data_IF_867704971057
#
_entry.id   IF_867704971057
#
_cell.length_a   1.000
_cell.length_b   1.000
_cell.length_c   1.000
_cell.angle_alpha   90.00
_cell.angle_beta   90.00
_cell.angle_gamma   90.00
#
_symmetry.space_group_name_H-M   'P 1'
#
loop_
_entity.id
_entity.type
_entity.pdbx_description
1 polymer ?
#
# COMPACT_ATOMS: atom_id res chain seq x y z
N UNK A 1 -1.95 20.13 1.51
CA UNK A 1 -2.09 19.66 -0.19
C UNK A 1 -2.95 18.43 -0.07
N UNK A 2 -4.51 18.12 0.41
CA UNK A 2 -5.05 17.03 0.29
C UNK A 2 -5.36 16.43 -1.10
N UNK A 3 -4.36 15.17 -0.99
CA UNK A 3 -4.47 14.15 -2.27
C UNK A 3 -6.38 14.14 -2.28
N UNK A 4 -7.08 14.35 -2.50
CA UNK A 4 -8.44 13.89 -2.67
C UNK A 4 -8.47 13.03 -3.73
N UNK A 5 -9.00 11.87 -3.61
CA UNK A 5 -9.01 10.46 -4.18
C UNK A 5 -10.32 10.19 -4.44
N UNK A 6 -11.26 10.97 -5.84
CA UNK A 6 -12.28 10.63 -6.55
C UNK A 6 -12.51 9.08 -6.84
N UNK A 7 -13.09 8.31 -6.35
CA UNK A 7 -13.26 6.53 -6.66
C UNK A 7 -14.46 7.23 -7.39
N UNK A 8 -15.09 7.10 -8.70
CA UNK A 8 -15.68 7.08 -9.72
C UNK A 8 -15.58 6.00 -10.64
N UNK A 9 -15.45 4.98 -10.43
CA UNK A 9 -15.03 4.12 -11.63
C UNK A 9 -15.22 2.49 -11.82
N UNK A 10 -15.92 2.20 -11.59
CA UNK A 10 -15.58 0.32 -11.85
C UNK A 10 -14.29 -0.16 -12.22
N UNK A 11 -13.31 -0.70 -11.29
CA UNK A 11 -12.10 -1.01 -11.71
C UNK A 11 -12.15 -2.48 -12.59
N UNK A 12 -11.54 -2.65 -13.63
CA UNK A 12 -11.25 -3.65 -14.18
C UNK A 12 -9.52 -4.18 -13.84
N UNK A 13 -10.53 -4.85 -12.77
CA UNK A 13 -8.91 -5.67 -11.95
C UNK A 13 -8.08 -6.33 -13.07
N UNK A 14 -7.02 -5.92 -12.85
CA UNK A 14 -5.95 -7.08 -13.23
C UNK A 14 -5.77 -7.89 -12.33
N UNK A 15 -6.78 -8.99 -12.23
CA UNK A 15 -6.17 -9.93 -11.19
C UNK A 15 -4.99 -10.47 -11.39
N UNK A 16 -4.45 -10.84 -9.69
CA UNK A 16 -3.29 -11.87 -9.65
C UNK A 16 -3.91 -12.72 -10.33
N UNK A 17 -3.38 -13.10 -11.15
CA UNK A 17 -3.48 -15.02 -11.80
C UNK A 17 -4.05 -15.76 -10.87
N UNK A 18 -4.90 -16.68 -11.02
CA UNK A 18 -6.28 -17.14 -9.87
C UNK A 18 -5.29 -18.35 -10.11
N UNK A 19 -4.71 -18.99 -8.68
CA UNK A 19 -4.93 -20.21 -8.22
C UNK A 19 -6.03 -20.67 -8.02
N UNK A 20 -7.55 -20.49 -8.71
CA UNK A 20 -8.80 -21.09 -8.27
C UNK A 20 -9.62 -19.83 -8.56
N UNK A 21 -10.65 -21.12 -8.86
CA UNK A 21 -12.21 -20.23 -8.81
C UNK A 21 -12.76 -19.56 -7.64
N UNK A 22 -12.40 -17.93 -7.02
CA UNK A 22 -12.89 -17.81 -5.96
C UNK A 22 -13.83 -16.47 -6.39
N UNK A 23 -14.71 -16.58 -7.75
CA UNK A 23 -15.56 -15.72 -8.25
C UNK A 23 -16.89 -15.76 -7.42
N UNK A 24 -17.41 -16.73 -6.30
CA UNK A 24 -18.72 -16.84 -5.99
C UNK A 24 -19.07 -16.92 -4.53
N UNK A 25 -18.27 -16.63 -3.51
CA UNK A 25 -18.94 -16.32 -2.21
C UNK A 25 -18.50 -14.84 -1.25
N UNK A 26 -19.31 -14.16 -1.32
CA UNK A 26 -18.83 -12.85 -0.99
C UNK A 26 -18.22 -12.84 0.78
N UNK A 27 -17.16 -13.49 0.81
CA UNK A 27 -16.83 -14.07 2.42
C UNK A 27 -16.54 -12.60 3.61
N UNK A 28 -17.75 -12.27 4.11
CA UNK A 28 -17.67 -11.56 5.49
C UNK A 28 -16.33 -11.20 5.88
N UNK A 29 -16.09 -10.06 6.21
CA UNK A 29 -14.87 -9.73 6.70
C UNK A 29 -14.66 -10.09 7.95
N UNK A 30 -13.33 -10.99 8.88
CA UNK A 30 -13.82 -11.71 10.19
C UNK A 30 -13.70 -10.12 11.27
N UNK A 31 -13.42 -8.74 10.57
CA UNK A 31 -13.67 -8.14 11.88
C UNK A 31 -14.59 -7.60 10.86
N UNK A 32 -15.89 -7.04 11.11
CA UNK A 32 -17.19 -6.23 10.24
C UNK A 32 -16.53 -4.94 10.71
N UNK A 33 -17.35 -4.29 9.41
CA UNK A 33 -17.20 -3.11 9.61
C UNK A 33 -18.12 -2.08 10.65
N UNK A 34 -17.11 -0.86 11.26
CA UNK A 34 -17.79 -0.54 12.66
C UNK A 34 -19.55 -0.10 12.35
N UNK A 35 -20.67 -0.20 12.98
CA UNK A 35 -21.91 0.21 12.36
C UNK A 35 -21.87 1.36 12.69
N UNK A 36 -22.68 1.99 12.16
CA UNK A 36 -23.19 3.76 13.26
C UNK A 36 -23.57 3.80 14.34
N UNK A 37 -24.61 2.76 14.57
CA UNK A 37 -24.60 2.52 16.38
C UNK A 37 -23.86 3.05 16.91
N UNK A 38 -22.19 2.47 16.81
CA UNK A 38 -21.09 2.24 17.63
C UNK A 38 -20.37 3.55 17.72
N UNK A 39 -20.76 4.14 17.00
CA UNK A 39 -19.76 5.28 16.69
C UNK A 39 -19.48 6.07 17.32
N UNK A 40 -17.84 6.22 18.09
CA UNK A 40 -17.54 6.90 18.82
C UNK A 40 -16.92 7.86 18.25
N UNK A 41 -16.15 9.29 19.08
CA UNK A 41 -15.67 10.35 18.38
C UNK A 41 -14.71 10.01 18.13
N UNK A 42 -13.93 8.92 19.08
CA UNK A 42 -12.51 8.53 18.49
C UNK A 42 -12.44 7.10 16.97
N UNK A 43 -13.54 6.56 17.03
CA UNK A 43 -13.77 6.32 15.50
C UNK A 43 -13.69 7.35 14.93
N UNK A 44 -14.89 7.53 14.75
CA UNK A 44 -15.13 9.29 13.70
C UNK A 44 -13.89 10.08 13.31
N UNK A 45 -13.18 9.72 14.25
CA UNK A 45 -11.34 10.62 13.92
C UNK A 45 -10.40 9.92 13.21
N UNK A 46 -11.09 8.04 13.30
CA UNK A 46 -9.98 7.89 12.57
C UNK A 46 -10.53 7.41 11.30
N UNK A 47 -11.60 7.45 10.72
CA UNK A 47 -12.73 8.02 9.65
C UNK A 47 -11.87 9.40 8.67
N UNK A 48 -11.44 10.33 9.84
CA UNK A 48 -11.55 11.41 9.41
C UNK A 48 -9.90 11.79 8.85
N UNK A 49 -9.11 10.89 8.98
CA UNK A 49 -7.71 11.02 9.30
C UNK A 49 -7.22 11.18 7.91
N UNK A 50 -7.67 10.59 6.30
CA UNK A 50 -6.98 10.86 5.10
C UNK A 50 -8.03 11.23 4.47
N UNK A 51 -9.58 11.41 5.24
CA UNK A 51 -10.72 11.72 4.42
C UNK A 51 -11.84 12.94 4.48
N UNK A 52 -11.06 13.49 5.76
CA UNK A 52 -11.44 14.79 6.18
C UNK A 52 -12.63 14.68 6.80
N UNK A 53 -13.21 15.66 7.32
CA UNK A 53 -14.97 16.46 8.05
C UNK A 53 -15.86 15.85 7.42
N UNK A 54 -15.66 15.07 6.31
CA UNK A 54 -16.99 14.41 5.64
C UNK A 54 -17.12 13.03 6.47
N UNK A 55 -15.60 12.60 5.91
CA UNK A 55 -15.67 11.02 7.00
C UNK A 55 -16.25 10.94 8.01
N UNK A 56 -15.23 12.13 9.17
CA UNK A 56 -15.75 11.87 10.19
C UNK A 56 -17.41 11.91 10.64
N UNK A 57 -18.02 12.77 10.03
CA UNK A 57 -19.90 12.88 9.98
C UNK A 57 -20.60 11.69 9.40
N UNK A 58 -20.04 11.17 8.05
CA UNK A 58 -21.22 9.89 7.58
C UNK A 58 -20.14 8.57 7.08
N UNK A 59 -19.02 8.53 7.93
CA UNK A 59 -18.24 7.10 8.07
C UNK A 59 -17.38 7.91 6.34
N UNK A 60 -16.17 6.80 6.69
CA UNK A 60 -15.35 6.66 5.76
C UNK A 60 -15.85 5.66 4.70
N UNK A 61 -14.92 6.24 3.38
CA UNK A 61 -15.16 5.17 2.18
C UNK A 61 -14.66 4.10 2.16
N UNK A 62 -13.77 3.78 2.94
CA UNK A 62 -12.53 2.65 2.98
C UNK A 62 -12.93 1.61 4.23
N UNK A 63 -13.21 0.39 3.38
CA UNK A 63 -13.47 -0.85 4.32
C UNK A 63 -12.04 -1.02 5.73
N UNK A 64 -11.22 -0.39 5.07
CA UNK A 64 -9.77 -0.36 5.85
C UNK A 64 -10.20 0.45 7.20
N UNK A 65 -10.30 1.93 6.84
CA UNK A 65 -10.78 2.51 8.18
C UNK A 65 -12.13 2.26 8.99
N UNK A 66 -13.57 1.59 8.35
CA UNK A 66 -14.30 1.05 8.71
C UNK A 66 -13.92 -0.04 10.00
N UNK A 67 -13.01 -0.83 9.54
CA UNK A 67 -12.39 -2.10 10.12
C UNK A 67 -11.64 -1.36 11.39
N UNK A 68 -10.72 -0.71 10.77
CA UNK A 68 -9.28 -0.41 12.39
C UNK A 68 -9.87 0.38 13.24
N UNK A 69 -11.55 1.74 12.59
CA UNK A 69 -12.18 2.01 14.04
C UNK A 69 -13.19 1.52 15.05
N UNK A 70 -13.06 -0.48 14.61
CA UNK A 70 -13.26 -0.82 15.90
C UNK A 70 -12.17 -1.28 17.17
N UNK A 71 -10.86 -0.22 16.99
CA UNK A 71 -9.73 -0.49 17.86
C UNK A 71 -9.26 0.70 17.53
N UNK A 72 -9.47 2.50 18.03
CA UNK A 72 -9.38 3.86 17.12
C UNK A 72 -8.46 4.31 17.85
N UNK A 73 -7.88 3.65 19.30
CA UNK A 73 -6.19 4.35 19.80
C UNK A 73 -5.06 3.34 18.60
N UNK A 74 -5.48 2.28 18.89
CA UNK A 74 -4.44 1.27 17.38
C UNK A 74 -4.21 1.99 16.80
N UNK A 75 -5.30 2.31 15.84
CA UNK A 75 -5.94 2.75 14.66
C UNK A 75 -4.92 4.07 14.22
N UNK A 76 -5.16 4.87 15.29
CA UNK A 76 -4.49 6.39 15.00
C UNK A 76 -3.00 6.16 14.69
N UNK A 77 -2.35 5.18 15.62
CA UNK A 77 -0.52 4.70 15.62
C UNK A 77 -0.42 3.85 14.17
N UNK A 78 -1.52 3.46 13.85
CA UNK A 78 -0.75 2.52 12.73
C UNK A 78 -1.45 3.65 11.49
N UNK A 79 -2.19 4.71 11.42
CA UNK A 79 -2.28 5.42 10.49
C UNK A 79 -1.38 6.18 10.20
N UNK A 80 -0.79 6.92 11.47
CA UNK A 80 0.57 7.78 11.68
C UNK A 80 1.56 7.10 11.14
N UNK A 81 1.81 6.12 11.27
CA UNK A 81 3.10 5.27 10.48
C UNK A 81 3.16 5.04 9.58
N UNK A 82 1.68 4.54 8.90
CA UNK A 82 1.47 4.39 6.87
C UNK A 82 1.38 6.20 6.36
N UNK A 83 1.18 7.14 7.26
CA UNK A 83 1.48 8.08 6.55
C UNK A 83 2.75 8.50 6.82
N UNK A 84 3.53 8.15 7.53
CA UNK A 84 5.15 8.40 7.20
C UNK A 84 5.38 7.74 6.20
N UNK A 85 5.19 6.64 5.81
CA UNK A 85 5.82 5.95 4.81
C UNK A 85 5.03 6.48 3.75
N UNK A 86 4.16 6.83 3.25
CA UNK A 86 3.16 7.47 2.54
C UNK A 86 3.48 9.00 1.99
N UNK A 87 4.07 9.66 2.71
CA UNK A 87 4.46 11.44 2.17
C UNK A 87 5.33 11.70 3.32
N UNK A 88 6.01 10.98 3.96
CA UNK A 88 7.04 11.50 5.04
C UNK A 88 8.16 10.53 4.83
N UNK A 89 8.71 9.53 3.49
CA UNK A 89 9.60 8.61 3.53
C UNK A 89 10.32 9.27 2.76
N UNK A 90 11.94 8.86 2.26
CA UNK A 90 12.95 9.35 1.13
C UNK A 90 11.86 8.56 0.03
N UNK A 91 11.59 7.23 -0.18
CA UNK A 91 11.19 6.89 -1.07
C UNK A 91 10.36 7.37 -2.05
N UNK A 92 10.65 7.73 -3.64
CA UNK A 92 10.21 8.07 -4.64
C UNK A 92 8.50 7.24 -4.77
N UNK A 93 7.54 8.24 -5.10
CA UNK A 93 6.64 7.65 -5.36
C UNK A 93 6.30 6.17 -5.97
N UNK A 94 6.85 6.41 -7.33
CA UNK A 94 6.73 4.90 -8.08
C UNK A 94 7.73 3.70 -7.32
N UNK A 95 8.72 4.09 -6.49
CA UNK A 95 9.66 2.76 -5.84
C UNK A 95 8.82 2.80 -4.42
N UNK A 96 7.78 3.31 -4.15
CA UNK A 96 6.91 3.41 -2.94
C UNK A 96 5.68 1.95 -3.47
N UNK A 97 5.45 2.45 -4.65
CA UNK A 97 3.99 1.27 -5.19
C UNK A 97 4.97 0.05 -5.63
N UNK A 98 6.09 0.14 -5.97
CA UNK A 98 6.71 -0.95 -6.34
C UNK A 98 6.61 -1.74 -5.59
N UNK A 99 6.89 -1.50 -3.53
CA UNK A 99 6.90 -2.20 -2.55
C UNK A 99 6.11 -2.82 -2.57
N UNK A 100 5.07 -1.77 -2.52
CA UNK A 100 3.53 -2.42 -1.93
C UNK A 100 2.80 -3.21 -3.12
N UNK A 101 3.11 -2.99 -4.47
CA UNK A 101 2.43 -4.21 -5.31
C UNK A 101 3.22 -5.27 -5.47
N UNK A 102 4.56 -5.53 -5.36
CA UNK A 102 5.48 -6.93 -4.82
C UNK A 102 5.21 -7.17 -3.64
N UNK A 103 5.48 -6.72 -2.44
CA UNK A 103 4.52 -7.24 -0.85
C UNK A 103 3.11 -7.67 -1.47
N UNK A 104 2.33 -6.64 -1.80
CA UNK A 104 0.83 -7.46 -2.33
C UNK A 104 0.66 -8.85 -3.10
N UNK A 105 1.84 -9.01 -4.17
CA UNK A 105 1.47 -10.13 -5.01
C UNK A 105 2.40 -11.39 -4.27
N UNK A 106 3.29 -11.09 -3.67
CA UNK A 106 3.95 -12.21 -2.51
C UNK A 106 2.94 -12.61 -1.71
N UNK A 107 2.05 -11.96 -1.26
CA UNK A 107 1.44 -12.48 0.31
C UNK A 107 -0.42 -12.59 -0.61
N UNK A 108 -0.39 -12.35 -2.16
CA UNK A 108 -1.22 -12.53 -2.68
C UNK A 108 -3.17 -11.82 -1.96
N UNK A 109 -2.43 -10.57 -1.64
CA UNK A 109 -3.41 -9.59 -1.11
C UNK A 109 -4.19 -8.65 -1.71
N UNK A 110 -5.15 -10.13 -3.02
CA UNK A 110 -6.32 -8.76 -4.00
C UNK A 110 -6.58 -7.41 -3.68
N UNK A 111 -6.83 -6.98 -2.48
CA UNK A 111 -7.44 -5.68 -1.81
C UNK A 111 -6.21 -4.99 -1.88
N UNK A 112 -5.15 -4.97 -1.34
CA UNK A 112 -3.71 -3.87 -1.58
C UNK A 112 -3.35 -3.65 -3.15
N UNK A 113 -3.63 -4.53 -4.01
CA UNK A 113 -3.28 -4.96 -4.99
C UNK A 113 -4.41 -3.50 -6.16
N UNK A 114 -5.67 -4.42 -5.96
CA UNK A 114 -6.33 -2.94 -6.66
C UNK A 114 -6.47 -1.88 -5.93
N UNK A 115 -6.25 -1.51 -4.68
CA UNK A 115 -6.38 -0.18 -4.12
C UNK A 115 -4.88 0.67 -4.91
N UNK A 116 -3.61 -0.06 -4.86
CA UNK A 116 -2.65 0.11 -5.36
C UNK A 116 -2.05 0.20 -6.94
N UNK A 117 -2.86 -0.28 -7.56
CA UNK A 117 -2.95 -0.18 -9.05
C UNK A 117 -3.11 1.04 -9.43
N UNK A 118 -3.96 1.33 -9.02
CA UNK A 118 -4.79 2.65 -9.38
C UNK A 118 -3.59 4.13 -8.93
N UNK A 119 -3.10 3.97 -7.76
CA UNK A 119 -1.65 5.19 -7.03
C UNK A 119 -0.73 5.26 -8.41
N UNK A 120 -0.28 3.51 -8.76
CA UNK A 120 0.83 3.28 -9.25
C UNK A 120 0.83 3.68 -11.20
N UNK A 121 -0.77 3.85 -11.40
CA UNK A 121 -1.01 4.15 -12.85
C UNK A 121 -0.74 5.87 -12.77
N UNK A 122 -1.32 6.59 -11.64
CA UNK A 122 -1.03 8.18 -11.71
C UNK A 122 0.60 8.16 -11.56
N UNK A 123 1.41 7.40 -10.90
CA UNK A 123 2.65 7.52 -11.09
C UNK A 123 3.45 7.13 -12.55
N UNK A 124 2.49 6.64 -13.15
CA UNK A 124 3.13 6.38 -14.81
C UNK A 124 3.44 4.88 -14.64
N UNK A 125 3.06 3.89 -13.78
CA UNK A 125 3.42 2.48 -14.00
C UNK A 125 1.92 1.92 -15.17
N UNK A 126 2.96 1.03 -15.75
CA UNK A 126 1.87 0.71 -17.20
C UNK A 126 1.47 -1.08 -16.59
N UNK A 127 0.75 -1.67 -17.45
CA UNK A 127 0.29 -3.22 -17.81
C UNK A 127 1.42 -4.20 -17.72
N UNK A 128 2.72 -3.71 -18.35
CA UNK A 128 3.85 -4.51 -18.31
C UNK A 128 4.52 -4.70 -16.92
N UNK A 129 4.43 -3.65 -16.62
CA UNK A 129 4.94 -3.60 -15.13
C UNK A 129 4.18 -4.58 -14.13
N UNK A 130 2.99 -3.94 -14.22
CA UNK A 130 2.22 -4.60 -13.41
C UNK A 130 2.13 -6.64 -13.19
N UNK A 131 2.14 -6.79 -14.84
CA UNK A 131 2.30 -8.20 -15.01
C UNK A 131 4.08 -8.98 -14.58
N UNK A 132 4.84 -7.88 -14.62
CA UNK A 132 5.65 -8.15 -14.10
C UNK A 132 6.26 -8.31 -12.79
N UNK A 133 5.61 -7.28 -12.26
CA UNK A 133 5.55 -7.17 -10.79
C UNK A 133 4.83 -8.30 -10.00
N UNK A 134 4.14 -8.55 -10.57
CA UNK A 134 3.16 -10.72 -10.18
C UNK A 134 4.27 -11.48 -10.10
N UNK A 135 4.88 -11.34 -10.82
CA UNK A 135 5.74 -13.06 -11.10
C UNK A 135 7.00 -12.65 -10.08
N UNK A 136 7.54 -10.90 -10.68
CA UNK A 136 8.84 -10.87 -9.82
C UNK A 136 10.16 -11.55 -10.79
N UNK A 137 11.66 -11.55 -10.58
CA UNK A 137 12.25 -11.55 -11.16
C UNK A 137 13.10 -10.92 -11.92
N UNK A 138 14.14 -11.44 -12.95
CA UNK A 138 14.51 -10.08 -13.79
C UNK A 138 13.41 -10.23 -14.82
N UNK A 139 13.97 -8.69 -15.18
CA UNK A 139 12.90 -8.10 -16.27
C UNK A 139 13.34 -6.81 -17.02
N UNK A 140 13.94 -7.00 -18.46
CA UNK A 140 14.12 -6.11 -19.17
C UNK A 140 13.20 -4.27 -19.01
N UNK A 141 12.20 -5.12 -18.47
CA UNK A 141 11.16 -3.46 -18.14
C UNK A 141 12.03 -2.59 -16.89
N UNK A 142 12.54 -3.37 -16.02
CA UNK A 142 13.66 -2.71 -14.73
C UNK A 142 14.80 -2.01 -15.12
N UNK A 143 15.10 -1.02 -14.86
CA UNK A 143 16.26 -0.31 -14.37
C UNK A 143 16.98 -1.00 -13.24
N UNK A 144 18.30 -1.62 -12.99
CA UNK A 144 19.34 -1.78 -11.92
C UNK A 144 18.53 -1.52 -11.04
N UNK A 145 18.26 0.01 -10.31
CA UNK A 145 17.73 0.50 -9.08
C UNK A 145 16.66 -0.52 -9.32
N UNK A 146 15.16 -0.03 -9.88
CA UNK A 146 13.88 -0.52 -9.67
C UNK A 146 13.86 -2.25 -9.74
N UNK A 147 14.99 -2.88 -10.21
CA UNK A 147 15.28 -4.44 -10.05
C UNK A 147 15.49 -4.64 -8.89
N UNK A 148 16.96 -3.92 -8.44
CA UNK A 148 17.33 -4.27 -6.74
C UNK A 148 15.86 -4.09 -5.69
N UNK A 149 15.37 -2.90 -6.07
CA UNK A 149 13.65 -3.40 -4.94
C UNK A 149 13.32 -4.05 -5.09
N UNK A 150 12.61 -4.74 -6.13
CA UNK A 150 11.83 -6.15 -6.34
C UNK A 150 12.79 -7.43 -5.32
N UNK A 151 13.71 -7.66 -5.87
CA UNK A 151 15.02 -8.37 -5.49
C UNK A 151 15.14 -8.06 -3.68
N UNK A 152 15.29 -7.26 -3.13
CA UNK A 152 15.27 -6.69 -2.02
C UNK A 152 13.84 -7.12 -0.82
N UNK A 153 12.96 -6.60 -1.91
CA UNK A 153 11.26 -7.16 -1.20
C UNK A 153 11.40 -8.54 -1.04
N UNK A 154 11.61 -9.28 -2.15
CA UNK A 154 11.72 -11.06 -2.50
C UNK A 154 12.85 -11.32 -1.30
N UNK A 155 13.67 -11.20 -1.43
CA UNK A 155 14.98 -11.75 -0.62
C UNK A 155 14.17 -11.46 1.32
N UNK A 156 13.68 -10.21 1.57
CA UNK A 156 13.40 -9.83 3.42
C UNK A 156 11.91 -10.31 3.14
N UNK A 157 11.01 -11.20 1.97
CA UNK A 157 10.09 -11.83 2.47
C UNK A 157 10.34 -13.31 2.75
N UNK A 158 11.01 -14.00 1.59
CA UNK A 158 11.82 -15.67 1.81
C UNK A 158 12.64 -16.10 2.79
N UNK A 159 13.71 -14.63 3.16
CA UNK A 159 14.60 -15.34 3.99
C UNK A 159 15.28 -14.20 5.06
N UNK A 160 14.03 -12.76 5.65
CA UNK A 160 14.45 -12.01 6.35
C UNK A 160 15.75 -10.90 6.36
N UNK A 161 16.43 -10.85 5.07
CA UNK A 161 17.29 -10.34 4.98
C UNK A 161 17.63 -9.72 3.67
N UNK A 162 18.30 -8.83 3.28
CA UNK A 162 18.73 -8.26 2.44
C UNK A 162 20.16 -8.82 1.73
N UNK A 163 20.45 -9.49 0.47
CA UNK A 163 21.78 -9.95 -0.12
C UNK A 163 22.67 -8.65 0.14
N UNK A 164 23.81 -9.06 0.00
CA UNK A 164 24.83 -7.59 0.44
C UNK A 164 24.92 -7.33 -1.80
N UNK A 165 24.68 -8.34 -2.79
CA UNK A 165 24.72 -7.43 -3.91
C UNK A 165 23.65 -6.53 -4.01
N UNK A 166 22.69 -6.86 -3.87
CA UNK A 166 21.05 -6.37 -4.03
C UNK A 166 21.34 -4.64 -2.70
N UNK A 167 21.84 -5.25 -1.61
CA UNK A 167 21.70 -4.35 -0.55
C UNK A 167 23.45 -2.92 -1.21
N UNK A 168 24.35 -3.02 -2.29
CA UNK A 168 24.97 -2.58 -2.88
C UNK A 168 25.18 -1.58 -3.99
N UNK A 169 23.65 -2.25 -4.41
CA UNK A 169 22.68 -1.31 -5.93
C UNK A 169 21.98 -0.55 -5.20
N UNK A 170 21.17 -0.63 -4.43
CA UNK A 170 20.51 -0.30 -3.53
C UNK A 170 21.33 1.44 -2.76
N UNK A 171 22.94 0.66 -2.16
CA UNK A 171 23.83 1.83 -1.55
C UNK A 171 24.52 2.40 -2.14
N UNK A 172 24.05 2.75 -3.66
CA UNK A 172 24.29 4.07 -4.93
C UNK A 172 23.66 4.62 -5.10
N UNK A 173 21.98 4.54 -4.99
CA UNK A 173 21.82 4.99 -5.46
C UNK A 173 20.64 5.76 -4.74
N UNK A 174 20.07 5.24 -3.71
CA UNK A 174 18.94 5.37 -2.49
C UNK A 174 19.53 6.29 -1.30
N UNK A 175 18.95 7.11 -0.61
CA UNK A 175 19.79 7.54 0.73
C UNK A 175 19.23 6.76 1.87
N UNK A 176 20.33 5.90 2.21
CA UNK A 176 20.08 4.85 3.52
C UNK A 176 20.49 5.34 4.90
N UNK A 177 21.51 6.41 4.82
CA UNK A 177 21.55 7.19 5.81
C UNK A 177 20.71 8.02 6.58
N UNK A 178 19.50 8.67 6.08
CA UNK A 178 18.52 9.29 7.01
C UNK A 178 19.14 10.45 7.44
N UNK A 179 20.19 11.32 6.56
CA UNK A 179 21.22 11.96 7.32
C UNK A 179 20.82 13.67 6.71
N UNK A 180 18.98 13.46 6.43
CA UNK A 180 18.79 14.69 6.04
C UNK A 180 17.36 14.49 6.39
N UNK A 181 16.97 13.75 7.57
CA UNK A 181 16.07 14.03 8.59
C UNK A 181 15.65 15.12 9.20
N UNK A 182 14.61 16.19 9.17
CA UNK A 182 14.46 17.13 9.92
C UNK A 182 13.42 16.60 10.57
N UNK A 183 13.22 16.46 11.80
CA UNK A 183 11.93 16.05 12.35
C UNK A 183 11.00 16.82 11.69
N UNK A 184 9.76 16.36 11.24
CA UNK A 184 8.38 16.66 11.23
C UNK A 184 7.96 16.91 12.29
N UNK A 185 7.77 18.15 12.59
CA UNK A 185 7.22 18.92 13.81
C UNK A 185 5.60 18.78 13.85
#
# INVERSE_FOLDING_TARGET
MAAMFPTNGRYRSICLPAGGDHMSDRQLPMIPMLPRSEWTDAARDVFAFWEGPEARENGSRSNTMMTLAQHPQLAMHVLELGKYMLVGSTLSPRHREMVVLRVAARYRVDYEWAHHVHSARLVGMTDNEFIALQTGGASSLWSNTDQAVIDAIDQLCSNGRIDPGTQAILSDDMDWTCNGFAPVT
#
